data_IF_360134768484
#
_entry.id   IF_360134768484
#
_cell.length_a   1.000
_cell.length_b   1.000
_cell.length_c   1.000
_cell.angle_alpha   90.00
_cell.angle_beta   90.00
_cell.angle_gamma   90.00
#
_symmetry.space_group_name_H-M   'P 1'
#
loop_
_entity.id
_entity.type
_entity.pdbx_description
1 polymer ?
#
# COMPACT_ATOMS: atom_id res chain seq x y z
N UNK A 1 11.58 74.43 -43.00
CA UNK A 1 10.13 74.05 -42.56
C UNK A 1 10.02 72.34 -42.97
N UNK A 2 10.23 72.25 -44.51
CA UNK A 2 9.74 71.20 -44.65
C UNK A 2 10.89 70.10 -44.34
N UNK A 3 12.33 70.12 -44.56
CA UNK A 3 13.17 69.41 -43.67
C UNK A 3 12.79 68.88 -42.13
N UNK A 4 12.49 69.56 -41.51
CA UNK A 4 12.24 69.61 -40.19
C UNK A 4 10.79 68.72 -40.14
N UNK A 5 10.01 68.57 -40.45
CA UNK A 5 8.99 67.21 -41.02
C UNK A 5 9.88 66.12 -41.27
N UNK A 6 10.57 65.67 -42.42
CA UNK A 6 10.67 64.74 -42.31
C UNK A 6 12.06 64.02 -41.15
N UNK A 7 12.02 64.74 -40.49
CA UNK A 7 13.27 64.41 -39.20
C UNK A 7 12.12 63.75 -37.97
N UNK A 8 11.38 64.53 -38.08
CA UNK A 8 10.46 64.15 -36.96
C UNK A 8 10.02 62.52 -37.15
N UNK A 9 9.14 62.25 -38.74
CA UNK A 9 8.57 61.31 -39.36
C UNK A 9 9.77 60.65 -39.17
N UNK A 10 11.13 60.54 -39.32
CA UNK A 10 12.49 59.30 -39.57
C UNK A 10 12.18 58.93 -38.01
N UNK A 11 12.59 60.06 -36.70
CA UNK A 11 12.67 59.51 -35.45
C UNK A 11 11.37 58.61 -34.85
N UNK A 12 10.02 59.47 -35.23
CA UNK A 12 8.87 58.33 -34.92
C UNK A 12 8.87 57.17 -35.25
N UNK A 13 9.50 56.87 -36.65
CA UNK A 13 9.73 55.59 -37.00
C UNK A 13 10.61 54.57 -36.03
N UNK A 14 11.74 54.89 -35.80
CA UNK A 14 12.55 54.21 -35.28
C UNK A 14 11.77 53.91 -34.00
N UNK A 15 11.42 54.90 -33.53
CA UNK A 15 10.78 54.36 -31.94
C UNK A 15 9.70 53.47 -32.16
N UNK A 16 9.31 52.83 -33.28
CA UNK A 16 7.85 51.54 -33.60
C UNK A 16 8.71 50.16 -33.73
N UNK A 17 10.28 50.49 -33.84
CA UNK A 17 10.38 48.80 -33.80
C UNK A 17 11.41 47.91 -33.06
N UNK A 18 11.06 48.73 -31.86
CA UNK A 18 11.55 48.07 -30.59
C UNK A 18 10.75 47.68 -29.75
N UNK A 19 9.50 46.79 -30.32
CA UNK A 19 8.37 46.29 -29.23
C UNK A 19 8.31 44.97 -30.02
N UNK A 20 9.31 44.34 -30.54
CA UNK A 20 8.72 42.62 -30.55
C UNK A 20 10.16 42.17 -29.87
N UNK A 21 10.02 42.07 -28.53
CA UNK A 21 10.49 41.06 -27.78
C UNK A 21 9.79 39.73 -27.69
N UNK A 22 11.16 38.81 -28.34
CA UNK A 22 10.39 37.38 -28.32
C UNK A 22 9.59 37.08 -26.74
N UNK A 23 8.68 36.63 -27.30
CA UNK A 23 8.40 35.88 -26.00
C UNK A 23 9.25 34.46 -25.35
N UNK A 24 9.68 34.53 -24.27
CA UNK A 24 10.71 33.72 -23.70
C UNK A 24 9.95 32.10 -24.04
N UNK A 25 10.47 31.55 -24.90
CA UNK A 25 10.69 30.00 -24.79
C UNK A 25 10.93 29.42 -23.67
N UNK A 26 9.23 28.91 -22.96
CA UNK A 26 9.38 27.82 -22.40
C UNK A 26 9.73 26.64 -22.27
N UNK A 27 11.06 26.20 -22.20
CA UNK A 27 11.42 25.39 -22.46
C UNK A 27 11.00 24.09 -21.09
N UNK A 28 10.73 23.59 -21.17
CA UNK A 28 10.25 22.29 -20.03
C UNK A 28 11.14 21.54 -20.23
N UNK A 29 12.29 21.61 -19.12
CA UNK A 29 12.96 20.25 -19.00
C UNK A 29 11.92 19.01 -17.84
N UNK A 30 11.84 18.75 -18.93
CA UNK A 30 10.91 17.45 -17.65
C UNK A 30 12.66 16.42 -17.49
N UNK A 31 13.55 16.57 -16.53
CA UNK A 31 14.40 15.92 -15.56
C UNK A 31 13.68 14.94 -14.88
N UNK A 32 13.97 13.50 -15.77
CA UNK A 32 13.59 11.88 -15.03
C UNK A 32 14.31 11.56 -13.93
N UNK A 33 14.06 11.72 -13.07
CA UNK A 33 14.81 11.64 -11.40
C UNK A 33 14.50 10.20 -11.71
N UNK A 34 15.22 9.16 -11.44
CA UNK A 34 15.53 8.01 -11.08
C UNK A 34 15.06 7.70 -10.03
N UNK A 35 14.31 6.86 -10.02
CA UNK A 35 13.99 6.69 -7.98
C UNK A 35 14.50 5.59 -8.03
N UNK A 36 15.82 5.45 -7.05
CA UNK A 36 16.06 3.88 -6.73
C UNK A 36 15.46 4.09 -5.63
N UNK A 37 14.26 2.93 -5.57
CA UNK A 37 12.94 2.09 -4.77
C UNK A 37 13.82 0.97 -4.31
N UNK A 38 14.77 0.80 -3.18
CA UNK A 38 14.79 -0.17 -2.60
C UNK A 38 14.16 -1.11 -2.37
N UNK A 39 14.43 -1.94 -2.94
CA UNK A 39 13.71 -3.69 -3.14
C UNK A 39 13.87 -4.41 -1.81
N UNK A 40 12.55 -3.97 -0.96
CA UNK A 40 12.94 -4.72 -0.18
C UNK A 40 12.30 -6.27 -0.26
N UNK A 41 13.27 -7.18 0.15
CA UNK A 41 12.67 -8.76 0.16
C UNK A 41 11.27 -9.04 1.40
N UNK A 42 10.55 -10.12 0.68
CA UNK A 42 9.52 -10.15 1.44
C UNK A 42 9.48 -11.43 2.50
N UNK A 43 9.05 -11.11 3.11
CA UNK A 43 9.09 -11.55 4.52
C UNK A 43 8.88 -13.40 3.77
N UNK A 44 9.79 -14.06 5.02
CA UNK A 44 9.49 -15.46 4.97
C UNK A 44 7.60 -16.00 5.25
N UNK A 45 7.72 -17.32 4.15
CA UNK A 45 6.32 -17.64 4.90
C UNK A 45 5.69 -18.28 6.10
N UNK A 46 4.82 -17.95 6.38
CA UNK A 46 4.42 -18.03 8.20
C UNK A 46 3.76 -19.85 7.88
N UNK A 47 4.14 -20.85 8.50
CA UNK A 47 3.71 -22.56 8.63
C UNK A 47 2.87 -22.53 9.75
N UNK A 48 1.25 -21.92 9.57
CA UNK A 48 0.30 -22.55 10.26
C UNK A 48 0.14 -23.75 10.85
N UNK A 49 0.31 -24.05 11.93
CA UNK A 49 -0.31 -25.57 12.43
C UNK A 49 -1.79 -25.28 13.14
N UNK A 50 -2.34 -25.93 12.62
CA UNK A 50 -4.29 -26.05 12.39
C UNK A 50 -4.44 -26.46 13.99
N UNK A 51 -4.95 -25.88 15.07
CA UNK A 51 -4.88 -26.38 16.38
C UNK A 51 -6.38 -27.09 16.36
N UNK A 52 -6.39 -28.57 17.43
CA UNK A 52 -7.54 -29.11 17.80
C UNK A 52 -8.47 -29.02 18.71
N UNK A 53 -9.78 -28.45 18.03
CA UNK A 53 -10.77 -28.00 19.32
C UNK A 53 -11.89 -29.30 19.52
N UNK A 54 -12.13 -29.06 21.17
CA UNK A 54 -12.74 -30.06 20.97
C UNK A 54 -14.36 -29.62 21.76
N UNK A 55 -15.73 -30.16 21.32
CA UNK A 55 -16.58 -29.76 21.59
C UNK A 55 -16.74 -30.69 23.27
N UNK A 56 -17.02 -29.78 24.75
CA UNK A 56 -17.19 -30.36 25.77
C UNK A 56 -18.36 -29.81 26.70
N UNK A 57 -19.26 -30.84 27.16
CA UNK A 57 -20.44 -30.37 27.26
C UNK A 57 -20.85 -31.45 28.71
N UNK A 58 -21.46 -31.81 29.57
CA UNK A 58 -21.83 -32.19 30.45
C UNK A 58 -21.94 -33.97 30.06
N UNK A 59 -22.24 -33.87 29.36
CA UNK A 59 -22.71 -35.17 29.06
C UNK A 59 -21.69 -36.39 28.14
N UNK A 60 -20.16 -35.30 27.73
CA UNK A 60 -19.38 -36.37 27.36
C UNK A 60 -18.26 -35.80 27.77
N UNK A 61 -18.44 -35.03 28.88
CA UNK A 61 -17.09 -34.69 29.79
C UNK A 61 -16.01 -36.23 30.53
N UNK A 62 -16.68 -36.80 30.69
CA UNK A 62 -16.00 -38.19 31.29
C UNK A 62 -15.55 -38.94 29.97
N UNK A 63 -15.86 -39.04 29.00
CA UNK A 63 -15.54 -39.32 27.92
C UNK A 63 -14.18 -38.96 27.49
N UNK A 64 -14.44 -37.72 27.29
CA UNK A 64 -13.53 -36.55 27.04
C UNK A 64 -12.37 -36.47 27.34
N UNK A 65 -12.42 -36.71 28.76
CA UNK A 65 -11.25 -36.66 29.97
C UNK A 65 -10.21 -37.50 29.72
N UNK A 66 -11.07 -38.74 29.72
CA UNK A 66 -10.28 -40.08 29.22
C UNK A 66 -9.66 -40.41 27.82
N UNK A 67 -10.39 -39.45 27.10
CA UNK A 67 -9.24 -39.41 25.73
C UNK A 67 -8.07 -38.43 25.70
N UNK A 68 -8.65 -37.25 25.92
CA UNK A 68 -7.84 -36.80 26.03
C UNK A 68 -6.54 -36.84 26.70
N UNK A 69 -6.13 -37.17 27.82
CA UNK A 69 -5.48 -37.57 28.67
C UNK A 69 -4.62 -38.82 28.12
N UNK A 70 -5.30 -39.89 27.33
CA UNK A 70 -4.52 -40.87 26.67
C UNK A 70 -3.73 -40.17 25.13
N UNK A 71 -4.55 -39.08 25.12
CA UNK A 71 -3.69 -38.24 23.28
C UNK A 71 -2.50 -37.56 24.28
N UNK A 72 -3.17 -36.68 25.35
CA UNK A 72 -2.03 -35.50 25.49
C UNK A 72 -0.84 -35.82 27.06
N UNK A 73 -1.06 -36.86 27.58
CA UNK A 73 -0.41 -37.22 28.51
C UNK A 73 -0.62 -36.23 29.49
N UNK A 74 -1.54 -35.92 29.74
CA UNK A 74 -2.12 -34.85 30.17
C UNK A 74 -3.65 -34.43 30.79
N UNK A 75 -4.22 -33.94 32.01
CA UNK A 75 -5.70 -33.58 32.24
C UNK A 75 -5.71 -32.43 32.00
N UNK A 76 -4.83 -31.21 31.73
CA UNK A 76 -4.90 -30.17 31.57
C UNK A 76 -5.27 -29.51 30.33
N UNK A 77 -5.76 -28.77 30.52
CA UNK A 77 -6.80 -27.93 28.81
C UNK A 77 -7.29 -26.51 29.74
N UNK A 78 -6.90 -25.43 28.47
CA UNK A 78 -7.66 -24.17 28.32
C UNK A 78 -9.03 -24.15 28.16
N UNK A 79 -9.52 -23.85 28.70
CA UNK A 79 -11.73 -23.47 28.08
C UNK A 79 -11.87 -22.25 27.29
N UNK A 80 -12.76 -22.06 26.51
CA UNK A 80 -12.54 -20.87 26.12
C UNK A 80 -14.52 -21.37 25.51
N UNK A 81 -15.29 -20.19 26.02
CA UNK A 81 -16.88 -20.18 25.67
C UNK A 81 -16.82 -20.27 24.15
N UNK A 82 -18.11 -21.22 23.86
CA UNK A 82 -18.20 -20.99 22.24
C UNK A 82 -19.06 -19.50 21.72
N UNK A 83 -19.10 -18.48 22.11
CA UNK A 83 -19.21 -17.36 21.91
C UNK A 83 -17.50 -16.65 22.02
N UNK A 84 -16.74 -16.92 22.79
CA UNK A 84 -15.58 -16.39 22.58
C UNK A 84 -14.66 -17.37 21.31
N UNK A 85 -15.26 -18.33 21.44
CA UNK A 85 -14.34 -19.16 19.82
C UNK A 85 -14.56 -18.49 18.71
N UNK A 86 -16.40 -18.12 18.30
CA UNK A 86 -16.73 -17.21 17.33
C UNK A 86 -16.14 -16.11 17.72
N UNK A 87 -16.08 -15.27 18.66
CA UNK A 87 -15.19 -14.01 18.23
C UNK A 87 -13.99 -14.53 17.38
N UNK A 88 -12.75 -15.15 18.85
CA UNK A 88 -11.44 -15.93 17.83
C UNK A 88 -11.64 -15.94 16.04
N UNK A 89 -12.45 -16.84 15.80
CA UNK A 89 -12.64 -16.87 14.54
C UNK A 89 -12.66 -16.32 13.48
N UNK A 90 -13.97 -15.27 14.47
CA UNK A 90 -13.92 -14.09 13.18
C UNK A 90 -12.58 -13.35 13.39
N UNK A 91 -12.02 -13.19 14.44
CA UNK A 91 -10.55 -12.30 14.31
C UNK A 91 -10.10 -12.81 13.45
N UNK A 92 -9.52 -13.76 13.22
CA UNK A 92 -8.46 -14.67 12.53
C UNK A 92 -9.01 -14.35 10.87
N UNK A 93 -10.38 -14.49 10.86
CA UNK A 93 -10.84 -14.36 9.14
C UNK A 93 -10.94 -12.91 8.93
N UNK A 94 -10.65 -12.21 9.54
CA UNK A 94 -10.40 -10.41 9.44
C UNK A 94 -9.00 -10.57 9.41
N UNK A 95 -8.18 -10.85 10.15
CA UNK A 95 -6.59 -10.93 10.21
C UNK A 95 -6.38 -11.53 8.82
N UNK A 96 -6.96 -12.54 8.59
CA UNK A 96 -6.37 -13.06 7.02
C UNK A 96 -7.30 -12.55 5.84
N UNK A 97 -8.48 -11.80 5.60
CA UNK A 97 -8.42 -10.52 4.74
C UNK A 97 -7.45 -9.39 5.12
N UNK A 98 -7.50 -9.08 5.43
CA UNK A 98 -6.51 -7.64 5.54
C UNK A 98 -4.93 -8.42 5.66
N UNK A 99 -4.37 -9.52 5.75
CA UNK A 99 -3.03 -9.67 5.19
C UNK A 99 -3.29 -10.16 3.58
N UNK A 100 -4.27 -10.83 3.12
CA UNK A 100 -4.56 -10.72 1.68
C UNK A 100 -4.61 -9.13 0.96
N UNK A 101 -5.15 -8.70 1.43
CA UNK A 101 -4.87 -7.16 1.09
C UNK A 101 -4.22 -6.47 0.67
N UNK A 102 -3.07 -6.65 1.94
CA UNK A 102 -1.69 -6.34 1.98
C UNK A 102 -0.93 -6.47 1.19
N UNK A 103 -0.90 -7.89 0.58
CA UNK A 103 -0.20 -8.83 -0.24
C UNK A 103 -0.66 -7.94 -1.54
N UNK A 104 -2.24 -8.09 -2.76
CA UNK A 104 -2.26 -7.17 -3.17
C UNK A 104 -1.94 -6.10 -3.59
N UNK A 105 -1.49 -5.26 -2.52
CA UNK A 105 -0.90 -3.78 -2.64
C UNK A 105 0.23 -3.72 -2.61
N UNK A 106 1.26 -5.17 -1.88
CA UNK A 106 3.07 -5.09 -2.39
C UNK A 106 2.63 -5.86 -4.02
N UNK A 107 2.50 -6.67 -4.30
CA UNK A 107 2.26 -6.88 -5.54
C UNK A 107 1.84 -5.66 -6.83
N UNK A 108 0.82 -5.25 -6.79
CA UNK A 108 0.78 -3.92 -7.81
C UNK A 108 1.71 -2.98 -7.56
N UNK A 109 2.85 -2.60 -6.30
CA UNK A 109 3.86 -1.87 -6.37
C UNK A 109 5.11 -2.54 -7.14
N UNK A 110 5.76 -3.44 -6.62
CA UNK A 110 6.21 -4.66 -7.43
C UNK A 110 6.53 -4.33 -8.92
N UNK A 111 5.28 -4.37 -9.37
CA UNK A 111 4.61 -4.81 -10.84
C UNK A 111 4.52 -3.39 -11.20
N UNK A 112 4.77 -1.87 -10.66
CA UNK A 112 5.15 -0.81 -10.92
C UNK A 112 6.24 -0.54 -10.80
N UNK A 113 7.40 -1.19 -10.05
CA UNK A 113 8.60 -0.92 -10.01
C UNK A 113 9.30 -1.58 -11.47
N UNK A 114 8.98 -2.86 -11.84
CA UNK A 114 9.30 -3.79 -12.80
C UNK A 114 9.63 -3.46 -14.02
N UNK A 115 8.74 -2.24 -14.40
CA UNK A 115 8.37 -1.50 -15.49
C UNK A 115 9.73 -0.60 -15.59
#
# INVERSE_FOLDING_TARGET
MRQMKYLIALCAALFLVNCAQPEPEVTIQTEYVERNIPTVSRPDPVTLVAPEFYVVNRDNFEEFIIEFRKKNATETFIAISVKDYENLSLSVAELKRYLEQQNEIIIYYETQVSK
#
